data_IF_793565543439
#
_entry.id   IF_793565543439
#
_cell.length_a   1.000
_cell.length_b   1.000
_cell.length_c   1.000
_cell.angle_alpha   90.00
_cell.angle_beta   90.00
_cell.angle_gamma   90.00
#
_symmetry.space_group_name_H-M   'P 1'
#
loop_
_entity.id
_entity.type
_entity.pdbx_description
1 polymer ?
#
# COMPACT_ATOMS: atom_id res chain seq x y z
N UNK A 1 37.55 19.10 11.55
CA UNK A 1 37.33 17.85 10.84
C UNK A 1 36.39 17.27 11.14
N UNK A 2 35.57 17.38 9.83
CA UNK A 2 34.26 16.88 10.34
C UNK A 2 34.26 15.58 8.89
N UNK A 3 33.58 14.17 9.59
CA UNK A 3 33.25 13.02 8.87
C UNK A 3 32.43 12.91 7.82
N UNK A 4 33.06 13.31 6.62
CA UNK A 4 31.08 12.75 6.00
C UNK A 4 31.19 11.36 5.63
N UNK A 5 29.89 11.17 6.40
CA UNK A 5 29.05 9.71 6.13
C UNK A 5 28.91 9.48 4.58
N UNK A 6 29.27 9.06 4.05
CA UNK A 6 29.03 8.97 2.26
C UNK A 6 27.68 7.84 2.29
N UNK A 7 26.89 8.19 1.87
CA UNK A 7 25.88 7.58 1.45
C UNK A 7 25.78 7.30 -0.03
N UNK A 8 26.43 5.94 -0.16
CA UNK A 8 26.51 5.54 -1.59
C UNK A 8 24.93 4.84 -2.06
N UNK A 9 25.00 5.28 -2.97
CA UNK A 9 23.86 5.20 -4.02
C UNK A 9 24.11 4.37 -5.38
N UNK A 10 24.54 3.24 -5.27
CA UNK A 10 24.82 2.06 -6.82
C UNK A 10 23.16 2.34 -6.67
N UNK A 11 23.64 2.63 -8.82
CA UNK A 11 22.66 2.29 -9.23
C UNK A 11 22.96 1.02 -9.75
N UNK A 12 22.08 0.13 -9.64
CA UNK A 12 22.35 -1.40 -9.40
C UNK A 12 22.07 -2.01 -11.33
N UNK A 13 22.66 -2.26 -12.23
CA UNK A 13 22.54 -2.20 -13.76
C UNK A 13 21.52 -3.60 -13.81
N UNK A 14 21.27 -4.39 -13.18
CA UNK A 14 20.49 -5.48 -13.04
C UNK A 14 18.64 -5.44 -13.40
N UNK A 15 18.50 -4.12 -13.46
CA UNK A 15 17.00 -3.77 -13.39
C UNK A 15 16.43 -4.14 -15.15
N UNK A 16 17.59 -4.16 -15.84
CA UNK A 16 17.37 -4.60 -17.35
C UNK A 16 17.27 -6.05 -17.76
N UNK A 17 17.73 -6.76 -16.78
CA UNK A 17 17.34 -8.34 -16.97
C UNK A 17 16.27 -9.09 -16.62
N UNK A 18 15.22 -8.61 -15.60
CA UNK A 18 13.95 -8.63 -15.38
C UNK A 18 12.90 -8.72 -16.37
N UNK A 19 13.17 -8.66 -18.05
CA UNK A 19 11.92 -9.31 -18.84
C UNK A 19 11.98 -10.69 -18.80
N UNK A 20 11.35 -11.07 -18.02
CA UNK A 20 10.71 -12.28 -18.11
C UNK A 20 9.34 -12.06 -18.98
N UNK A 21 9.32 -12.54 -20.19
CA UNK A 21 8.26 -12.46 -21.02
C UNK A 21 6.97 -12.48 -20.31
N UNK A 22 5.44 -11.92 -20.63
CA UNK A 22 4.29 -12.22 -19.76
C UNK A 22 3.85 -13.55 -20.59
N UNK A 23 4.49 -14.16 -21.41
CA UNK A 23 4.12 -16.11 -21.88
C UNK A 23 4.22 -17.02 -21.29
N UNK A 24 5.58 -16.28 -19.83
CA UNK A 24 5.89 -17.62 -18.87
C UNK A 24 5.16 -18.07 -18.12
N UNK A 25 4.33 -16.44 -17.41
CA UNK A 25 4.01 -16.65 -16.34
C UNK A 25 1.96 -17.42 -16.55
N UNK A 26 2.02 -16.66 -17.91
CA UNK A 26 0.41 -17.47 -18.27
C UNK A 26 0.34 -18.41 -17.90
N UNK A 27 1.82 -19.38 -18.68
CA UNK A 27 1.68 -20.99 -19.43
C UNK A 27 1.89 -21.65 -17.90
N UNK A 28 2.19 -21.05 -16.27
CA UNK A 28 2.26 -21.78 -15.53
C UNK A 28 0.66 -21.68 -15.05
N UNK A 29 -0.32 -20.56 -14.83
CA UNK A 29 -1.33 -20.12 -14.61
C UNK A 29 -1.94 -20.87 -14.89
N UNK A 30 -2.02 -21.52 -16.53
CA UNK A 30 -2.94 -22.46 -17.31
C UNK A 30 -2.72 -23.66 -16.86
N UNK A 31 -1.78 -23.80 -16.07
CA UNK A 31 -1.78 -24.97 -15.95
C UNK A 31 -2.30 -25.71 -14.47
N UNK A 32 -2.51 -25.09 -13.44
CA UNK A 32 -3.16 -24.91 -12.14
C UNK A 32 -4.75 -24.79 -12.48
N UNK A 33 -5.53 -24.02 -14.04
CA UNK A 33 -6.21 -24.00 -13.81
C UNK A 33 -7.21 -24.33 -14.49
N UNK A 34 -7.80 -25.54 -13.61
CA UNK A 34 -9.01 -26.24 -14.50
C UNK A 34 -10.31 -26.08 -14.86
N UNK A 35 -11.31 -26.75 -15.49
CA UNK A 35 -12.71 -26.34 -15.85
C UNK A 35 -13.65 -25.63 -14.64
N UNK A 36 -12.90 -25.66 -13.38
CA UNK A 36 -13.75 -25.16 -12.43
C UNK A 36 -13.61 -23.36 -12.22
N UNK A 37 -12.60 -23.24 -12.87
CA UNK A 37 -12.48 -21.97 -12.77
C UNK A 37 -13.43 -20.76 -13.31
N UNK A 38 -14.05 -21.39 -14.79
CA UNK A 38 -15.33 -20.16 -15.01
C UNK A 38 -16.15 -20.87 -14.14
N UNK A 39 -16.38 -21.68 -13.66
CA UNK A 39 -17.52 -21.56 -12.49
C UNK A 39 -17.77 -20.17 -11.20
N UNK A 40 -16.44 -20.58 -11.05
CA UNK A 40 -16.20 -19.67 -9.80
C UNK A 40 -16.33 -18.37 -10.17
N UNK A 41 -15.46 -17.77 -11.85
CA UNK A 41 -15.72 -16.32 -12.61
C UNK A 41 -17.55 -16.31 -12.52
N UNK A 42 -18.09 -16.85 -13.04
CA UNK A 42 -19.53 -16.88 -13.27
C UNK A 42 -20.37 -16.47 -11.83
N UNK A 43 -19.84 -17.12 -10.82
CA UNK A 43 -20.68 -16.61 -9.48
C UNK A 43 -19.77 -15.43 -9.09
N UNK A 44 -18.91 -14.60 -9.31
CA UNK A 44 -18.33 -13.63 -8.97
C UNK A 44 -18.78 -12.79 -9.86
N UNK A 45 -19.16 -12.72 -11.21
CA UNK A 45 -19.79 -11.63 -11.31
C UNK A 45 -21.38 -11.76 -10.96
N UNK A 46 -22.05 -12.59 -10.55
CA UNK A 46 -23.31 -12.35 -10.10
C UNK A 46 -23.57 -11.49 -8.34
N UNK A 47 -22.39 -11.41 -8.06
CA UNK A 47 -21.90 -10.02 -6.33
C UNK A 47 -22.05 -8.88 -6.74
N UNK A 48 -22.77 -8.08 -6.74
CA UNK A 48 -22.46 -6.86 -6.87
C UNK A 48 -21.25 -6.00 -5.43
N UNK A 49 -20.74 -5.09 -6.66
CA UNK A 49 -19.52 -4.17 -5.45
C UNK A 49 -20.17 -3.52 -4.09
N UNK A 50 -21.11 -3.78 -4.60
CA UNK A 50 -22.19 -2.20 -3.68
C UNK A 50 -22.70 -3.58 -1.93
N UNK A 51 -22.48 -4.97 -2.37
CA UNK A 51 -22.17 -5.70 -1.25
C UNK A 51 -20.88 -6.06 -0.52
N UNK A 52 -19.76 -4.98 -0.98
CA UNK A 52 -18.93 -5.44 -0.23
C UNK A 52 -18.19 -4.15 0.49
N UNK A 53 -19.39 -3.07 0.29
CA UNK A 53 -18.88 -1.73 1.35
C UNK A 53 -18.51 -1.78 2.34
N UNK A 54 -16.94 -1.87 2.65
CA UNK A 54 -16.74 -1.71 4.14
C UNK A 54 -16.81 -0.17 4.98
N UNK A 55 -16.64 0.54 4.60
CA UNK A 55 -16.23 2.09 4.54
C UNK A 55 -17.07 3.08 4.14
N UNK A 56 -18.02 4.11 5.41
CA UNK A 56 -18.93 5.20 4.53
C UNK A 56 -17.73 6.13 4.09
N UNK A 57 -18.00 6.84 3.66
CA UNK A 57 -17.45 8.42 2.51
C UNK A 57 -17.65 9.05 3.75
N UNK A 58 -16.59 10.10 4.30
CA UNK A 58 -15.98 11.24 4.73
C UNK A 58 -15.56 12.16 4.05
N UNK A 59 -16.42 13.36 3.84
CA UNK A 59 -15.92 14.69 2.61
C UNK A 59 -15.18 15.28 3.74
N UNK A 60 -14.28 15.85 3.14
CA UNK A 60 -13.32 17.18 3.53
C UNK A 60 -13.69 18.21 2.06
N UNK A 61 -13.85 19.51 2.79
CA UNK A 61 -13.70 20.46 1.96
C UNK A 61 -12.14 20.63 1.62
N UNK A 62 -12.44 21.10 -0.01
CA UNK A 62 -11.26 21.18 -0.71
C UNK A 62 -9.86 22.16 -0.25
N UNK A 63 -10.58 23.76 -0.06
CA UNK A 63 -9.53 24.44 0.78
C UNK A 63 -9.51 24.60 2.67
N UNK A 64 -10.10 23.34 3.01
CA UNK A 64 -10.10 22.87 4.58
C UNK A 64 -8.14 22.82 4.69
N UNK A 65 -8.27 22.99 5.86
CA UNK A 65 -6.62 22.60 6.10
C UNK A 65 -5.91 21.31 6.66
N UNK A 66 -4.85 20.85 6.10
CA UNK A 66 -4.20 19.45 6.55
C UNK A 66 -4.51 18.99 7.40
N UNK A 67 -4.36 20.08 8.71
CA UNK A 67 -4.40 19.61 9.78
C UNK A 67 -5.62 19.16 9.92
N UNK A 68 -6.49 19.98 9.68
CA UNK A 68 -8.26 19.54 10.12
C UNK A 68 -8.36 18.23 9.66
N UNK A 69 -7.78 18.06 8.27
CA UNK A 69 -8.08 16.49 7.36
C UNK A 69 -7.43 15.53 8.32
N UNK A 70 -5.94 15.75 8.61
CA UNK A 70 -5.51 14.44 9.84
C UNK A 70 -6.13 14.17 10.92
N UNK A 71 -6.96 15.28 11.46
CA UNK A 71 -7.85 15.03 13.01
C UNK A 71 -9.00 14.53 12.68
N UNK A 72 -9.55 14.39 12.05
CA UNK A 72 -10.66 14.22 11.04
C UNK A 72 -10.47 12.36 10.59
N UNK A 73 -9.52 12.28 9.85
CA UNK A 73 -8.97 11.05 9.50
C UNK A 73 -8.42 10.24 11.02
N UNK A 74 -8.18 10.79 11.97
CA UNK A 74 -7.74 9.99 13.48
C UNK A 74 -8.71 10.27 14.02
N UNK A 75 -9.99 10.81 14.38
CA UNK A 75 -11.01 11.06 14.91
C UNK A 75 -12.17 9.84 14.92
N UNK A 76 -12.25 10.05 13.42
CA UNK A 76 -13.10 8.89 12.64
C UNK A 76 -12.71 7.13 12.60
N UNK A 77 -11.60 7.25 12.90
CA UNK A 77 -10.72 6.42 12.32
C UNK A 77 -10.85 5.39 11.32
N UNK A 78 -10.89 6.09 10.15
CA UNK A 78 -11.30 5.82 8.69
C UNK A 78 -9.99 5.49 7.84
N UNK A 79 -9.84 5.29 6.63
CA UNK A 79 -8.52 4.98 5.81
C UNK A 79 -8.16 6.24 5.11
N UNK A 80 -9.36 6.96 4.21
CA UNK A 80 -8.90 8.04 4.05
C UNK A 80 -10.48 8.99 3.97
N UNK A 81 -9.80 10.20 3.67
CA UNK A 81 -11.20 10.93 3.36
C UNK A 81 -11.32 11.69 2.01
N UNK A 82 -12.70 11.67 1.19
CA UNK A 82 -12.84 12.47 -0.18
C UNK A 82 -12.93 13.54 0.15
N UNK A 83 -11.90 14.53 -1.06
CA UNK A 83 -11.72 15.93 -1.29
C UNK A 83 -12.90 16.19 -1.93
N UNK A 84 -13.99 17.19 -1.69
CA UNK A 84 -14.85 17.82 -2.36
C UNK A 84 -14.09 18.62 -4.08
N UNK A 85 -14.93 19.00 -5.01
CA UNK A 85 -14.48 19.43 -5.66
C UNK A 85 -14.87 20.97 -5.01
N UNK A 86 -13.33 21.82 -6.25
CA UNK A 86 -13.81 23.59 -5.59
C UNK A 86 -15.00 23.93 -6.37
N UNK A 87 -15.69 24.56 -5.67
CA UNK A 87 -17.24 25.05 -5.78
C UNK A 87 -17.42 25.68 -7.50
N UNK A 88 -16.23 26.40 -7.54
CA UNK A 88 -16.50 27.34 -9.30
C UNK A 88 -16.00 25.84 -10.54
N UNK A 89 -15.81 24.80 -9.99
CA UNK A 89 -15.50 23.83 -11.25
C UNK A 89 -17.22 23.55 -12.10
N UNK A 90 -17.45 23.99 -12.83
CA UNK A 90 -18.53 22.73 -14.17
C UNK A 90 -18.37 21.70 -13.85
N UNK A 91 -17.98 21.00 -12.93
CA UNK A 91 -17.35 19.23 -12.90
C UNK A 91 -18.71 18.66 -12.97
N UNK A 92 -19.04 17.51 -13.32
CA UNK A 92 -20.15 16.94 -13.03
C UNK A 92 -19.65 15.70 -11.86
N UNK A 93 -18.13 15.98 -11.13
CA UNK A 93 -17.67 15.13 -10.46
C UNK A 93 -17.66 15.66 -8.34
N UNK A 94 -18.16 15.32 -7.79
CA UNK A 94 -18.46 15.55 -6.33
C UNK A 94 -17.00 15.99 -5.67
N UNK A 95 -16.16 14.45 -6.13
CA UNK A 95 -14.83 14.57 -5.31
C UNK A 95 -13.78 15.09 -6.58
N UNK A 96 -12.49 15.45 -6.36
CA UNK A 96 -11.44 15.59 -7.18
C UNK A 96 -10.37 14.37 -6.74
N UNK A 97 -10.26 14.26 -5.29
CA UNK A 97 -9.01 13.31 -5.01
C UNK A 97 -9.58 12.67 -3.69
N UNK A 98 -8.57 11.46 -2.77
CA UNK A 98 -8.60 10.82 -2.11
C UNK A 98 -7.34 11.64 -1.25
N UNK A 99 -7.33 11.66 0.01
CA UNK A 99 -6.61 11.99 1.00
C UNK A 99 -6.51 10.61 2.68
N UNK A 100 -5.39 10.30 2.58
CA UNK A 100 -5.09 9.35 3.16
C UNK A 100 -3.84 9.69 4.27
N UNK A 101 -2.99 8.87 4.98
CA UNK A 101 -2.17 8.82 5.65
C UNK A 101 -0.76 8.75 4.35
N UNK A 102 -0.67 8.30 3.52
CA UNK A 102 0.24 8.22 2.59
C UNK A 102 0.83 9.24 1.44
N UNK A 103 -0.56 9.84 1.55
CA UNK A 103 -0.19 12.03 1.59
C UNK A 103 0.11 12.52 2.22
N UNK A 104 -0.22 12.35 3.79
CA UNK A 104 0.83 12.88 5.29
C UNK A 104 1.68 12.40 4.64
N UNK A 105 2.26 11.48 4.74
CA UNK A 105 3.66 10.54 4.50
C UNK A 105 4.60 11.72 3.66
N UNK A 106 4.09 11.94 2.39
CA UNK A 106 4.05 13.03 1.44
C UNK A 106 4.86 13.71 1.79
N UNK A 107 3.81 14.86 2.42
CA UNK A 107 3.41 16.33 3.03
C UNK A 107 4.66 16.48 3.78
N UNK A 108 4.67 15.52 5.12
CA UNK A 108 5.31 15.86 5.82
C UNK A 108 7.43 15.50 5.41
N UNK A 109 7.47 14.39 4.57
CA UNK A 109 8.74 14.53 4.08
C UNK A 109 9.14 15.59 3.74
N UNK A 110 8.38 16.08 2.55
CA UNK A 110 8.62 16.95 1.58
C UNK A 110 9.12 18.44 2.57
N UNK A 111 8.18 18.98 3.70
CA UNK A 111 8.79 19.29 4.99
C UNK A 111 10.11 19.68 5.28
N UNK A 112 9.68 18.22 6.04
CA UNK A 112 11.27 18.06 6.80
C UNK A 112 12.46 18.42 5.73
N UNK A 113 12.35 17.77 4.50
CA UNK A 113 13.67 17.70 3.67
C UNK A 113 13.40 18.96 2.70
N UNK A 114 13.11 20.01 3.14
CA UNK A 114 13.02 21.35 2.40
C UNK A 114 14.20 21.87 1.94
N UNK A 115 15.27 21.83 3.23
CA UNK A 115 16.08 22.31 3.39
C UNK A 115 17.49 21.60 2.23
N UNK A 116 17.66 20.26 1.62
CA UNK A 116 18.09 19.65 1.06
C UNK A 116 17.81 19.57 -0.36
N UNK A 117 16.49 20.49 -1.08
CA UNK A 117 15.83 20.42 -2.18
C UNK A 117 16.68 21.57 -2.86
N UNK A 118 17.26 21.38 -4.21
CA UNK A 118 17.77 22.29 -4.70
C UNK A 118 16.43 23.66 -5.45
N UNK A 119 16.90 24.63 -5.03
CA UNK A 119 16.04 25.94 -6.13
C UNK A 119 15.08 25.74 -7.54
N UNK A 120 16.21 24.95 -8.19
CA UNK A 120 16.13 24.50 -9.20
C UNK A 120 15.06 23.29 -10.16
N UNK A 121 15.07 22.21 -8.73
CA UNK A 121 14.33 21.11 -8.50
C UNK A 121 12.84 21.32 -8.54
N UNK A 122 12.88 22.50 -7.24
CA UNK A 122 11.65 22.89 -7.03
C UNK A 122 10.29 23.87 -7.92
N UNK A 123 11.33 24.34 -8.89
CA UNK A 123 10.83 24.91 -10.50
C UNK A 123 10.22 24.35 -11.10
N UNK A 124 10.83 22.78 -11.21
CA UNK A 124 10.04 21.78 -12.26
C UNK A 124 8.61 21.22 -11.36
N UNK A 125 8.50 21.47 -10.35
CA UNK A 125 7.33 20.93 -9.96
C UNK A 125 6.20 21.53 -9.60
N UNK A 126 5.53 22.64 -10.17
CA UNK A 126 4.59 23.72 -9.59
C UNK A 126 3.91 23.28 -8.65
N UNK A 127 3.33 22.19 -8.19
CA UNK A 127 2.54 21.87 -7.13
C UNK A 127 2.90 21.80 -5.29
N UNK A 128 4.48 21.33 -5.49
CA UNK A 128 4.88 21.59 -4.72
C UNK A 128 5.55 23.06 -3.94
N UNK A 129 6.24 23.58 -5.05
CA UNK A 129 5.74 24.90 -4.61
C UNK A 129 5.09 25.73 -4.42
N UNK A 130 3.40 25.28 -4.16
CA UNK A 130 2.49 25.77 -4.44
C UNK A 130 2.14 25.45 -2.75
N UNK A 131 2.69 24.44 -2.44
CA UNK A 131 2.64 23.50 -1.05
C UNK A 131 3.39 24.29 0.15
N UNK A 132 4.56 24.79 -0.50
CA UNK A 132 6.05 25.44 0.11
C UNK A 132 5.21 26.80 0.21
N UNK A 133 4.64 27.41 -0.38
CA UNK A 133 3.98 29.14 -0.30
C UNK A 133 3.35 28.72 1.04
N UNK A 134 1.68 27.59 0.71
CA UNK A 134 0.90 27.97 1.42
C UNK A 134 1.16 27.69 3.07
N UNK A 135 2.12 26.85 3.00
CA UNK A 135 2.87 26.54 4.53
C UNK A 135 3.58 28.03 4.87
N UNK A 136 4.43 28.67 4.15
CA UNK A 136 4.80 30.08 4.57
C UNK A 136 3.65 30.93 4.85
N UNK A 137 2.72 30.65 4.33
CA UNK A 137 1.28 31.46 4.30
C UNK A 137 0.58 31.09 5.46
N UNK A 138 0.85 29.64 6.26
CA UNK A 138 0.48 28.96 7.62
C UNK A 138 -0.68 28.22 7.82
N UNK A 139 -1.49 28.11 6.23
CA UNK A 139 -2.00 27.05 5.78
C UNK A 139 -2.28 26.53 4.31
N UNK A 140 -2.23 25.19 5.13
CA UNK A 140 -1.93 24.48 3.69
C UNK A 140 -3.63 23.91 3.42
N UNK A 141 -3.79 24.18 2.01
CA UNK A 141 -5.31 23.47 1.98
C UNK A 141 -5.26 22.03 1.32
N UNK A 142 -5.88 21.24 1.81
CA UNK A 142 -6.35 19.82 0.98
C UNK A 142 -5.54 19.49 -0.17
N UNK A 143 -6.84 20.39 -1.11
CA UNK A 143 -6.61 19.75 -2.22
C UNK A 143 -5.24 19.83 -3.31
N UNK A 144 -4.36 20.91 -2.34
CA UNK A 144 -2.57 20.81 -2.89
C UNK A 144 -2.14 19.53 -2.22
N UNK A 145 -2.54 18.39 -1.12
CA UNK A 145 -2.19 17.88 -0.47
C UNK A 145 -2.44 16.28 -1.29
N UNK A 146 -3.79 16.12 -1.73
CA UNK A 146 -4.45 15.20 -1.95
C UNK A 146 -3.89 14.47 -2.93
N UNK A 147 -3.95 12.87 -2.91
CA UNK A 147 -2.99 12.32 -3.88
C UNK A 147 -1.57 12.77 -4.09
N UNK A 148 -0.97 13.10 -2.90
CA UNK A 148 0.55 14.12 -3.27
C UNK A 148 1.47 12.38 -3.47
N UNK A 149 0.82 11.53 -2.75
CA UNK A 149 2.15 10.29 -2.82
C UNK A 149 1.43 9.53 -4.03
N UNK A 150 0.48 9.90 -4.89
CA UNK A 150 0.11 9.21 -6.43
C UNK A 150 -0.07 7.88 -6.23
N UNK A 151 -0.99 7.68 -5.06
CA UNK A 151 -1.87 6.50 -4.80
C UNK A 151 -2.86 6.11 -4.04
N UNK A 152 -3.50 7.23 -4.18
CA UNK A 152 -4.50 7.77 -3.81
C UNK A 152 -6.22 8.14 -5.35
N UNK A 153 -5.57 7.52 -6.04
CA UNK A 153 -6.22 7.52 -7.39
C UNK A 153 -7.74 7.69 -7.07
N UNK A 154 -9.00 8.39 -7.43
CA UNK A 154 -10.20 8.31 -6.92
C UNK A 154 -10.78 7.71 -8.37
N UNK A 155 -11.31 6.34 -8.01
CA UNK A 155 -11.62 5.15 -8.93
C UNK A 155 -12.82 5.03 -8.64
N UNK A 156 -13.97 5.02 -9.21
CA UNK A 156 -15.34 5.02 -9.34
C UNK A 156 -16.10 3.85 -10.24
N UNK A 157 -16.91 3.29 -9.68
CA UNK A 157 -17.68 2.27 -10.42
C UNK A 157 -19.44 2.55 -9.90
N UNK A 158 -19.79 2.20 -11.13
CA UNK A 158 -21.39 2.08 -11.05
C UNK A 158 -21.84 1.16 -10.10
N UNK A 159 -23.46 1.69 -9.74
CA UNK A 159 -24.16 1.12 -8.81
C UNK A 159 -24.84 -0.61 -9.57
N UNK A 160 -24.36 -1.07 -10.79
CA UNK A 160 -24.52 -2.32 -10.97
C UNK A 160 -22.64 -2.78 -11.31
N UNK A 161 -21.96 -2.66 -10.78
CA UNK A 161 -20.55 -3.08 -10.80
C UNK A 161 -20.89 -4.76 -10.07
N UNK A 162 -19.86 -5.11 -10.46
CA UNK A 162 -19.85 -6.68 -9.68
C UNK A 162 -18.50 -7.00 -9.16
N UNK A 163 -18.03 -8.19 -8.86
CA UNK A 163 -16.76 -8.30 -7.61
C UNK A 163 -15.45 -8.19 -8.70
N UNK A 164 -16.19 -8.52 -10.45
CA UNK A 164 -14.97 -8.80 -11.39
C UNK A 164 -14.75 -7.11 -11.56
N UNK A 165 -15.62 -6.11 -11.79
CA UNK A 165 -15.08 -4.78 -11.69
C UNK A 165 -14.41 -4.18 -10.90
N UNK A 166 -14.64 -4.75 -9.99
CA UNK A 166 -13.77 -4.22 -8.30
C UNK A 166 -12.23 -5.11 -8.71
N UNK A 167 -12.03 -6.28 -8.97
CA UNK A 167 -10.94 -6.70 -9.14
C UNK A 167 -10.12 -6.59 -10.63
N UNK A 168 -10.87 -6.05 -11.22
CA UNK A 168 -10.24 -5.26 -12.29
C UNK A 168 -9.38 -3.60 -12.12
N UNK A 169 -10.29 -3.28 -11.06
CA UNK A 169 -9.08 -1.87 -10.66
C UNK A 169 -8.43 -2.40 -9.42
N UNK A 170 -8.60 -3.35 -8.36
CA UNK A 170 -7.64 -3.33 -7.53
C UNK A 170 -6.64 -3.96 -7.45
N UNK A 171 -6.77 -4.92 -8.54
CA UNK A 171 -4.91 -6.15 -9.33
C UNK A 171 -4.17 -4.97 -10.31
N UNK A 172 -4.56 -3.76 -10.17
CA UNK A 172 -3.61 -3.09 -11.28
C UNK A 172 -3.14 -1.62 -9.84
N UNK A 173 -3.53 -2.19 -8.53
CA UNK A 173 -3.05 -1.57 -7.38
C UNK A 173 -4.01 0.08 -6.93
N UNK A 174 -5.03 -0.50 -7.31
CA UNK A 174 -5.59 0.76 -6.69
C UNK A 174 -6.18 0.28 -5.32
N UNK A 175 -6.40 0.70 -4.48
CA UNK A 175 -6.50 0.48 -2.57
C UNK A 175 -7.98 0.83 -2.47
N UNK A 176 -8.75 1.53 -2.92
CA UNK A 176 -10.31 2.00 -2.80
C UNK A 176 -11.42 2.26 -4.22
N UNK A 177 -12.30 2.18 -4.42
CA UNK A 177 -13.29 2.16 -5.46
C UNK A 177 -14.51 2.74 -4.34
N UNK A 178 -15.08 3.91 -5.29
CA UNK A 178 -16.64 4.45 -4.81
C UNK A 178 -16.97 3.61 -5.70
N UNK A 179 -18.25 3.25 -4.51
CA UNK A 179 -19.59 2.80 -5.51
C UNK A 179 -21.07 4.30 -5.88
N UNK A 180 -21.14 4.29 -6.60
CA UNK A 180 -21.74 4.90 -7.71
C UNK A 180 -23.61 4.61 -7.04
N UNK A 181 -24.47 5.64 -6.27
CA UNK A 181 -25.61 5.71 -6.19
C UNK A 181 -26.27 5.37 -7.14
N UNK A 182 -27.45 4.67 -7.53
CA UNK A 182 -28.34 4.19 -8.60
C UNK A 182 -28.99 5.71 -9.34
N UNK A 183 -29.10 5.91 -10.55
CA UNK A 183 -29.93 7.00 -11.05
C UNK A 183 -30.98 7.74 -10.69
N UNK A 184 -31.28 8.62 -10.37
CA UNK A 184 -30.64 10.21 -11.27
C UNK A 184 -29.66 11.07 -10.10
N UNK A 185 -29.44 10.10 -8.64
CA UNK A 185 -28.47 10.35 -7.69
C UNK A 185 -26.93 10.56 -8.37
N UNK A 186 -26.29 11.27 -8.20
CA UNK A 186 -24.75 11.85 -8.57
C UNK A 186 -24.07 11.62 -7.14
N UNK A 187 -24.83 11.21 -6.40
CA UNK A 187 -24.34 10.70 -4.71
C UNK A 187 -23.17 9.68 -5.11
N UNK A 188 -22.56 9.26 -4.13
CA UNK A 188 -21.79 7.27 -4.15
C UNK A 188 -22.22 6.76 -2.47
N UNK A 189 -22.85 5.72 -2.62
CA UNK A 189 -23.28 4.89 -1.67
C UNK A 189 -22.46 4.60 -0.25
N UNK A 190 -20.90 4.79 -0.63
CA UNK A 190 -19.72 4.02 -0.26
C UNK A 190 -18.75 3.85 -0.75
N UNK A 191 -17.49 3.16 -0.04
CA UNK A 191 -15.95 3.05 -0.50
C UNK A 191 -16.22 1.04 -0.17
N UNK A 192 -15.56 0.99 -0.77
CA UNK A 192 -14.65 -0.36 -1.09
C UNK A 192 -13.67 -0.68 -1.25
N UNK A 193 -12.77 -1.66 -0.44
CA UNK A 193 -11.13 -1.67 -0.14
C UNK A 193 -11.04 -2.93 -1.06
N UNK A 194 -9.74 -3.00 -1.47
CA UNK A 194 -8.93 -3.98 -1.72
C UNK A 194 -8.97 -5.40 -0.90
N UNK A 195 -8.97 -4.82 0.90
CA UNK A 195 -8.85 -5.89 1.55
C UNK A 195 -10.20 -6.54 2.24
N UNK A 196 -11.64 -5.74 1.63
CA UNK A 196 -12.87 -6.12 2.01
C UNK A 196 -12.92 -7.30 0.79
N UNK A 197 -12.40 -6.74 -0.50
CA UNK A 197 -12.70 -7.88 -1.44
C UNK A 197 -12.09 -9.36 -1.08
N UNK A 198 -10.12 -9.04 -0.57
CA UNK A 198 -9.90 -9.84 -0.33
C UNK A 198 -10.18 -10.88 0.74
N UNK A 199 -10.99 -10.44 1.71
CA UNK A 199 -11.90 -10.16 3.04
C UNK A 199 -13.29 -11.89 2.18
N UNK A 200 -13.58 -10.88 1.44
CA UNK A 200 -14.93 -12.00 0.49
C UNK A 200 -14.13 -13.02 -0.48
N UNK A 201 -13.52 -13.20 -0.66
CA UNK A 201 -12.56 -13.81 -1.49
C UNK A 201 -12.80 -15.05 -0.50
N UNK A 202 -11.95 -14.94 0.67
CA UNK A 202 -11.71 -16.31 1.86
C UNK A 202 -12.71 -16.64 2.40
N UNK A 203 -14.25 -15.92 2.74
CA UNK A 203 -15.24 -16.12 2.76
C UNK A 203 -15.48 -16.58 1.55
N UNK A 204 -15.41 -16.90 0.18
CA UNK A 204 -16.06 -17.61 -0.77
C UNK A 204 -15.50 -18.95 -0.46
N UNK A 205 -14.11 -18.88 -0.17
CA UNK A 205 -13.06 -20.06 -0.05
C UNK A 205 -13.74 -21.48 0.72
N UNK A 206 -14.11 -20.32 1.90
CA UNK A 206 -14.85 -21.65 2.92
C UNK A 206 -16.34 -22.56 2.73
N UNK A 207 -17.14 -21.89 1.55
CA UNK A 207 -18.40 -21.99 0.92
C UNK A 207 -18.06 -22.70 -0.35
N UNK A 208 -17.05 -22.61 -0.95
CA UNK A 208 -16.83 -23.46 -2.35
C UNK A 208 -15.24 -24.32 -2.18
N UNK A 209 -15.28 -25.64 -1.89
CA UNK A 209 -14.56 -26.26 -1.76
C UNK A 209 -13.60 -26.05 -2.87
N UNK A 210 -13.41 -26.31 -4.05
CA UNK A 210 -12.77 -26.48 -5.50
C UNK A 210 -11.84 -25.03 -5.52
N UNK A 211 -12.50 -23.73 -5.12
CA UNK A 211 -11.61 -22.94 -4.81
C UNK A 211 -10.77 -23.02 -3.05
N UNK A 212 -11.23 -23.64 -2.33
CA UNK A 212 -10.56 -23.68 -1.24
C UNK A 212 -9.09 -24.31 -1.76
N UNK A 213 -9.47 -25.58 -2.54
CA UNK A 213 -7.98 -26.60 -3.27
C UNK A 213 -7.08 -25.49 -3.83
N UNK A 214 -7.31 -24.56 -4.53
CA UNK A 214 -6.82 -23.94 -5.27
C UNK A 214 -6.21 -22.50 -4.00
N UNK A 215 -6.33 -22.16 -2.99
CA UNK A 215 -6.32 -21.36 -2.00
C UNK A 215 -4.74 -21.93 -1.45
N UNK A 216 -5.01 -23.58 -1.28
CA UNK A 216 -4.11 -24.31 -0.43
C UNK A 216 -3.16 -24.83 -0.93
N UNK A 217 -2.61 -24.66 -2.27
CA UNK A 217 -1.45 -24.51 -3.02
C UNK A 217 -0.48 -23.69 -2.17
N UNK A 218 0.67 -24.00 -2.47
CA UNK A 218 1.99 -22.87 -1.30
C UNK A 218 2.41 -22.11 -2.49
N UNK A 219 2.66 -21.01 -1.75
CA UNK A 219 2.94 -19.75 -2.36
C UNK A 219 3.79 -19.85 -3.57
N UNK A 220 5.26 -21.04 -3.45
CA UNK A 220 5.88 -20.79 -4.24
C UNK A 220 5.46 -21.78 -5.95
N UNK A 221 4.59 -22.55 -5.60
CA UNK A 221 3.36 -23.79 -6.38
C UNK A 221 2.73 -22.56 -7.34
N UNK A 222 2.39 -21.37 -6.41
CA UNK A 222 1.32 -20.12 -7.28
C UNK A 222 2.38 -18.77 -7.79
N UNK A 223 2.60 -18.56 -8.89
CA UNK A 223 3.18 -17.96 -10.10
C UNK A 223 2.84 -16.24 -9.17
N UNK A 224 2.97 -15.84 -8.11
CA UNK A 224 2.88 -14.85 -7.55
C UNK A 224 4.10 -13.35 -8.49
N UNK A 225 3.87 -12.38 -8.82
CA UNK A 225 4.92 -11.66 -9.57
C UNK A 225 5.95 -11.30 -8.43
N UNK A 226 5.43 -11.03 -7.47
CA UNK A 226 6.62 -10.08 -6.52
C UNK A 226 7.05 -11.24 -5.42
N UNK A 227 6.53 -12.53 -5.54
CA UNK A 227 7.21 -13.95 -4.41
C UNK A 227 8.68 -14.13 -4.88
N UNK A 228 9.46 -13.85 -5.64
CA UNK A 228 11.21 -14.04 -5.76
C UNK A 228 12.08 -13.43 -5.96
N UNK A 229 11.75 -11.89 -5.86
CA UNK A 229 11.81 -11.14 -6.15
C UNK A 229 12.49 -9.80 -4.99
N UNK A 230 14.06 -10.57 -4.56
CA UNK A 230 14.68 -9.76 -3.62
C UNK A 230 14.77 -8.47 -3.84
N UNK A 231 15.10 -7.81 -5.28
CA UNK A 231 14.81 -6.48 -5.21
C UNK A 231 13.13 -5.76 -5.09
N UNK A 232 12.13 -6.24 -4.62
CA UNK A 232 11.19 -5.67 -4.31
C UNK A 232 10.79 -5.43 -2.46
N UNK A 233 11.67 -6.17 -1.93
CA UNK A 233 11.42 -6.36 -0.50
C UNK A 233 12.49 -4.26 -0.65
N UNK A 234 11.06 -3.49 -0.46
CA UNK A 234 11.89 -2.57 0.88
C UNK A 234 12.05 -2.67 1.93
N UNK A 235 12.99 -2.05 2.70
CA UNK A 235 13.43 -2.24 3.88
C UNK A 235 14.78 -1.77 4.24
N UNK A 236 14.55 -1.42 5.61
CA UNK A 236 15.78 -0.65 6.55
C UNK A 236 15.88 -1.54 7.70
N UNK A 237 17.19 -0.60 8.63
CA UNK A 237 17.61 -1.13 9.58
C UNK A 237 17.06 -0.81 10.82
N UNK A 238 16.72 -1.21 11.90
CA UNK A 238 16.38 -1.08 13.48
C UNK A 238 16.90 0.41 14.26
N UNK A 239 18.23 0.53 13.63
CA UNK A 239 18.90 1.77 13.95
C UNK A 239 18.57 2.92 13.32
N UNK A 240 18.08 3.25 12.09
CA UNK A 240 17.48 4.04 10.93
C UNK A 240 16.60 4.71 11.71
N UNK A 241 16.32 6.36 11.31
CA UNK A 241 15.57 6.88 11.85
C UNK A 241 13.80 7.09 11.27
N UNK A 242 13.27 7.38 11.87
CA UNK A 242 11.29 7.44 11.30
C UNK A 242 11.62 8.08 10.14
N UNK A 243 12.45 9.39 9.65
CA UNK A 243 12.38 10.24 8.52
C UNK A 243 13.15 9.64 7.64
N UNK A 244 14.47 8.37 8.16
CA UNK A 244 14.76 7.77 6.97
C UNK A 244 13.28 6.78 6.18
N UNK A 245 12.36 6.24 7.07
CA UNK A 245 11.85 5.06 6.72
C UNK A 245 10.41 5.81 5.58
N UNK A 246 10.32 7.00 6.53
CA UNK A 246 9.30 8.15 6.22
C UNK A 246 9.98 8.39 4.37
N UNK A 247 11.14 9.03 4.14
CA UNK A 247 11.80 9.27 2.84
C UNK A 247 11.63 7.93 2.11
N UNK A 248 12.02 6.73 2.76
CA UNK A 248 11.97 5.64 1.79
C UNK A 248 10.48 5.16 1.11
N UNK A 249 9.78 4.96 2.32
CA UNK A 249 7.94 4.98 1.77
C UNK A 249 7.73 6.32 0.66
N UNK A 250 8.01 7.07 0.79
CA UNK A 250 7.68 8.17 -0.22
C UNK A 250 8.74 7.63 -1.92
N UNK A 251 9.75 7.53 -1.76
CA UNK A 251 10.80 7.02 -2.75
C UNK A 251 10.20 6.30 -3.49
N UNK A 252 10.45 5.06 -2.57
CA UNK A 252 10.01 3.84 -3.35
C UNK A 252 8.35 3.74 -3.49
N UNK A 253 7.30 4.21 -3.05
CA UNK A 253 6.14 4.92 -3.31
C UNK A 253 5.57 3.17 -2.58
N UNK A 254 6.27 2.42 -1.38
CA UNK A 254 5.18 1.66 -0.90
C UNK A 254 4.67 2.23 0.61
N UNK A 255 3.65 1.88 0.96
CA UNK A 255 2.87 1.67 1.91
C UNK A 255 3.75 1.21 3.37
N UNK A 256 4.20 0.62 3.24
CA UNK A 256 5.28 0.31 4.36
C UNK A 256 6.50 -0.39 4.25
N UNK A 257 7.56 -0.41 5.10
CA UNK A 257 8.85 -1.10 5.09
C UNK A 257 9.22 -2.18 6.05
N UNK A 258 10.11 -3.30 5.64
CA UNK A 258 10.68 -3.63 6.52
C UNK A 258 11.13 -3.53 7.21
N UNK A 259 11.44 -3.61 8.81
CA UNK A 259 12.35 -3.31 9.54
C UNK A 259 13.38 -4.09 10.29
N UNK A 260 14.67 -4.73 9.70
CA UNK A 260 15.28 -5.41 9.90
C UNK A 260 16.57 -5.42 10.70
N UNK A 261 16.53 -6.35 11.88
CA UNK A 261 17.45 -6.12 12.89
C UNK A 261 19.21 -6.14 12.81
N UNK A 262 19.72 -5.06 12.96
CA UNK A 262 21.05 -4.87 12.60
C UNK A 262 21.83 -5.66 12.78
N UNK A 263 21.78 -6.73 13.96
CA UNK A 263 22.37 -7.75 14.72
C UNK A 263 22.23 -9.46 13.96
N UNK A 264 21.10 -9.29 14.06
CA UNK A 264 20.63 -11.01 13.50
C UNK A 264 20.80 -10.72 12.23
N UNK A 265 20.66 -9.86 11.49
CA UNK A 265 19.98 -9.89 10.03
C UNK A 265 18.78 -9.93 9.77
N UNK A 266 17.19 -10.51 10.76
CA UNK A 266 16.38 -11.14 10.57
C UNK A 266 15.07 -9.58 11.12
N UNK A 267 14.17 -10.27 10.35
CA UNK A 267 12.94 -9.20 9.81
C UNK A 267 12.88 -9.04 11.63
N UNK A 268 12.97 -7.89 11.92
CA UNK A 268 12.28 -7.07 13.39
C UNK A 268 10.21 -6.86 13.47
N UNK A 269 10.09 -6.21 12.30
CA UNK A 269 8.78 -5.69 12.36
C UNK A 269 8.98 -5.07 10.80
N UNK A 270 7.54 -4.69 10.98
CA UNK A 270 6.69 -3.58 9.52
C UNK A 270 6.65 -2.09 10.49
N UNK A 271 6.81 -1.10 9.30
CA UNK A 271 6.41 0.12 9.25
C UNK A 271 5.77 0.45 8.16
N UNK A 272 4.71 1.15 8.83
CA UNK A 272 3.70 1.72 7.41
C UNK A 272 3.43 3.18 7.77
N UNK A 273 2.69 3.52 6.46
CA UNK A 273 2.37 5.02 6.78
C UNK A 273 1.46 5.57 7.62
N UNK A 274 0.34 4.46 7.99
CA UNK A 274 -0.77 4.52 9.20
C UNK A 274 0.00 4.53 10.02
N UNK A 275 1.15 4.15 10.35
CA UNK A 275 1.94 3.56 11.72
C UNK A 275 2.81 5.40 11.76
N UNK A 276 3.16 5.70 10.79
CA UNK A 276 3.52 7.10 10.80
C UNK A 276 2.38 8.56 11.05
N UNK A 277 1.35 7.96 10.51
CA UNK A 277 0.38 9.04 10.55
C UNK A 277 -0.65 8.84 11.66
N UNK A 278 -0.38 8.41 12.60
CA UNK A 278 -1.36 8.18 14.03
C UNK A 278 -0.04 8.31 15.15
N UNK A 279 1.41 8.21 14.87
CA UNK A 279 1.94 8.27 16.09
C UNK A 279 2.74 10.07 15.83
N UNK A 280 3.09 10.19 13.97
CA UNK A 280 3.99 11.67 14.19
C UNK A 280 2.79 12.38 14.07
N UNK A 281 1.44 12.80 13.34
CA UNK A 281 1.01 13.93 13.43
C UNK A 281 0.31 14.18 14.48
N UNK A 282 0.10 13.43 15.78
CA UNK A 282 0.01 14.20 17.32
C UNK A 282 0.96 14.33 17.64
N UNK A 283 2.14 14.17 17.47
CA UNK A 283 3.53 14.54 18.42
C UNK A 283 3.86 16.05 17.56
N UNK A 284 3.53 16.99 18.63
CA UNK A 284 3.70 18.87 18.14
C UNK A 284 5.37 18.80 18.11
N UNK A 285 5.98 17.73 18.68
CA UNK A 285 7.64 17.20 18.37
C UNK A 285 8.35 16.73 17.72
N UNK A 286 9.33 17.33 16.36
CA UNK A 286 9.87 16.81 15.62
C UNK A 286 10.70 16.29 15.94
N UNK A 287 11.62 16.19 17.30
CA UNK A 287 12.28 14.59 17.61
C UNK A 287 11.35 13.82 17.24
N UNK A 288 10.23 13.54 17.17
CA UNK A 288 10.06 11.99 17.01
C UNK A 288 10.68 11.52 15.56
N UNK A 289 10.70 12.56 14.27
CA UNK A 289 11.76 12.27 13.70
C UNK A 289 13.10 11.90 13.15
N UNK A 290 13.57 11.91 14.83
CA UNK A 290 14.87 11.16 14.63
C UNK A 290 14.89 9.99 15.57
N UNK A 291 13.77 9.54 16.20
CA UNK A 291 13.54 8.06 16.81
C UNK A 291 13.91 7.52 15.92
N UNK A 292 14.99 6.48 16.96
CA UNK A 292 15.11 4.94 16.33
C UNK A 292 13.86 3.90 15.68
N UNK A 293 13.81 3.34 14.96
CA UNK A 293 13.11 2.68 14.24
C UNK A 293 12.16 1.53 15.35
N UNK A 294 13.56 0.87 16.07
CA UNK A 294 13.29 -0.14 16.92
C UNK A 294 12.25 0.68 17.57
N UNK A 295 12.55 1.71 18.57
CA UNK A 295 11.51 2.52 19.54
C UNK A 295 10.45 3.45 18.86
N UNK A 296 10.02 3.51 17.98
CA UNK A 296 8.91 3.90 17.22
C UNK A 296 8.18 2.21 16.94
N UNK A 297 9.12 1.28 16.42
CA UNK A 297 7.94 -0.03 16.77
C UNK A 297 7.51 -0.42 18.13
N UNK A 298 8.08 -0.09 19.17
CA UNK A 298 7.57 -0.73 20.25
C UNK A 298 6.78 0.35 20.46
N UNK A 299 6.38 1.87 20.72
CA UNK A 299 5.42 2.29 20.67
C UNK A 299 4.24 2.31 19.62
N UNK A 300 4.38 2.18 18.23
CA UNK A 300 3.37 1.25 17.89
C UNK A 300 2.73 0.00 18.61
N UNK A 301 3.46 -0.53 19.15
CA UNK A 301 3.22 -1.74 19.61
C UNK A 301 2.73 -1.97 20.83
N UNK A 302 2.71 -0.41 21.67
CA UNK A 302 2.15 -0.34 22.86
C UNK A 302 0.76 -0.17 22.60
N UNK A 303 0.15 0.86 21.84
CA UNK A 303 -1.21 1.32 21.62
C UNK A 303 -1.59 0.09 21.26
N UNK A 304 -1.33 -1.54 21.19
CA UNK A 304 -2.10 -2.17 20.98
C UNK A 304 -1.97 -3.69 22.50
N UNK A 305 -3.22 -3.34 22.80
CA UNK A 305 -3.40 -4.36 23.84
C UNK A 305 -3.20 -3.53 25.27
N UNK A 306 -3.02 -1.87 24.80
CA UNK A 306 -3.19 -1.19 26.41
C UNK A 306 -4.94 -0.95 26.87
N UNK A 307 -5.63 -0.90 26.19
CA UNK A 307 -7.06 -0.72 26.13
C UNK A 307 -8.18 -1.80 25.83
N UNK A 308 -7.32 -2.99 25.82
CA UNK A 308 -8.33 -4.57 25.21
C UNK A 308 -7.61 -5.44 26.62
N UNK A 309 -6.22 -5.55 26.74
CA UNK A 309 -5.89 -6.45 27.00
C UNK A 309 -5.57 -7.42 26.71
N UNK A 310 -5.24 -7.18 25.32
CA UNK A 310 -4.88 -8.35 24.28
C UNK A 310 -3.64 -8.26 23.46
N UNK A 311 -2.44 -8.17 24.13
CA UNK A 311 -1.03 -7.78 23.33
C UNK A 311 -1.32 -8.98 21.95
N UNK A 312 -1.14 -7.88 21.03
CA UNK A 312 -1.32 -8.20 20.00
C UNK A 312 0.52 -7.49 19.40
N UNK A 313 1.05 -8.99 19.13
CA UNK A 313 2.13 -9.01 17.98
C UNK A 313 2.07 -9.33 16.96
N UNK A 314 1.94 -8.69 15.90
CA UNK A 314 1.64 -9.04 14.22
C UNK A 314 2.84 -9.40 13.64
N UNK A 315 2.84 -10.61 13.52
CA UNK A 315 4.16 -11.44 13.00
C UNK A 315 3.92 -10.97 11.29
N UNK A 316 4.40 -10.50 10.48
CA UNK A 316 4.48 -9.97 8.87
C UNK A 316 5.16 -10.94 7.84
N UNK A 317 5.89 -11.97 8.84
CA UNK A 317 6.64 -12.99 7.77
C UNK A 317 5.86 -13.91 7.24
N UNK A 318 6.13 -14.71 6.25
CA UNK A 318 5.84 -15.67 5.78
C UNK A 318 6.85 -16.60 4.69
N UNK A 319 6.90 -17.63 4.31
CA UNK A 319 7.67 -18.75 3.81
C UNK A 319 7.22 -18.87 2.84
N UNK A 320 8.00 -19.54 1.74
CA UNK A 320 7.40 -19.97 0.33
C UNK A 320 6.85 -21.48 0.51
N UNK A 321 6.93 -22.27 1.61
CA UNK A 321 6.24 -23.41 1.72
C UNK A 321 4.72 -23.43 2.17
N UNK A 322 4.42 -21.85 3.08
CA UNK A 322 3.47 -21.73 3.45
C UNK A 322 2.08 -21.30 2.20
N UNK A 323 0.89 -21.64 2.50
CA UNK A 323 -0.46 -21.78 1.81
C UNK A 323 -0.92 -20.14 1.26
N UNK A 324 -1.85 -20.28 0.02
CA UNK A 324 -1.88 -18.89 -0.27
C UNK A 324 -3.04 -18.91 1.01
N UNK A 325 -4.02 -19.54 1.33
CA UNK A 325 -4.97 -19.66 2.22
C UNK A 325 -4.31 -19.18 3.53
N UNK A 326 -3.02 -19.42 3.99
CA UNK A 326 -2.32 -18.64 5.51
C UNK A 326 -2.32 -17.27 5.20
N UNK A 327 -1.21 -16.98 4.26
CA UNK A 327 -0.95 -15.25 3.53
C UNK A 327 -2.43 -15.00 3.80
N UNK A 328 -3.83 -15.24 2.68
CA UNK A 328 -4.30 -14.26 3.22
C UNK A 328 -5.04 -14.57 4.17
N UNK A 329 -5.01 -15.33 5.03
CA UNK A 329 -5.64 -15.07 6.68
C UNK A 329 -4.79 -14.23 7.80
N UNK A 330 -2.99 -14.47 7.36
CA UNK A 330 -2.34 -13.88 8.19
C UNK A 330 -2.29 -11.65 7.48
N UNK A 331 -2.65 -11.24 6.29
CA UNK A 331 -3.12 -10.42 5.75
C UNK A 331 -4.14 -9.64 6.49
N UNK A 332 -5.34 -10.36 6.40
CA UNK A 332 -6.42 -10.35 6.92
C UNK A 332 -5.75 -9.99 8.58
N UNK A 333 -6.18 -11.15 9.35
CA UNK A 333 -5.86 -10.77 10.55
C UNK A 333 -5.02 -9.96 11.55
N UNK A 334 -3.78 -9.17 10.61
CA UNK A 334 -2.43 -8.31 11.10
C UNK A 334 -2.84 -6.59 10.35
N UNK A 335 -4.24 -7.38 9.60
CA UNK A 335 -4.36 -5.67 9.11
C UNK A 335 -3.26 -5.16 8.02
N UNK A 336 -2.19 -6.15 7.67
CA UNK A 336 -1.06 -5.69 6.60
C UNK A 336 -1.60 -5.47 5.58
N UNK A 337 -1.10 -4.60 3.88
CA UNK A 337 -1.29 -5.04 3.39
C UNK A 337 -0.11 -6.03 2.44
N UNK A 338 1.16 -5.85 2.83
CA UNK A 338 2.02 -6.94 2.55
C UNK A 338 2.72 -7.81 3.64
N UNK A 339 2.94 -9.03 3.40
CA UNK A 339 4.07 -9.68 4.14
C UNK A 339 5.16 -9.98 3.71
N UNK A 340 5.95 -9.72 4.14
CA UNK A 340 7.63 -10.20 3.88
C UNK A 340 7.80 -12.17 3.37
N UNK A 341 8.54 -12.51 2.45
CA UNK A 341 9.00 -13.46 2.31
C UNK A 341 10.35 -13.99 3.13
N UNK A 342 11.02 -15.10 3.75
CA UNK A 342 12.35 -15.67 3.88
C UNK A 342 12.65 -16.83 3.54
N UNK A 343 13.65 -17.14 2.88
CA UNK A 343 13.55 -18.33 2.31
C UNK A 343 14.27 -19.44 3.12
N UNK A 344 14.42 -19.24 3.98
CA UNK A 344 15.23 -20.24 5.37
C UNK A 344 13.82 -20.45 6.62
N UNK A 345 13.34 -21.47 6.28
CA UNK A 345 12.92 -22.05 7.71
C UNK A 345 13.69 -22.50 9.11
N UNK A 346 15.38 -22.54 8.65
CA UNK A 346 16.21 -22.14 9.61
C UNK A 346 17.22 -20.98 9.74
N UNK A 347 17.63 -20.70 10.75
CA UNK A 347 18.27 -19.43 11.09
C UNK A 347 20.48 -20.25 11.08
N UNK A 348 20.45 -19.45 9.72
CA UNK A 348 22.01 -19.46 9.11
C UNK A 348 22.55 -18.36 9.89
N UNK A 349 23.90 -19.03 10.55
CA UNK A 349 24.61 -17.85 11.31
C UNK A 349 24.97 -16.81 9.94
N UNK A 350 25.18 -15.40 10.26
CA UNK A 350 25.51 -14.01 9.36
C UNK A 350 26.89 -14.55 8.20
N UNK A 351 26.57 -14.54 6.94
CA UNK A 351 27.37 -14.28 5.95
C UNK A 351 26.61 -13.47 4.80
N UNK A 352 27.28 -12.72 4.70
CA UNK A 352 26.58 -11.15 3.75
C UNK A 352 25.22 -10.79 4.45
N UNK A 353 25.77 -9.54 4.94
CA UNK A 353 24.68 -8.75 5.54
C UNK A 353 24.14 -8.06 3.99
N UNK A 354 23.05 -8.35 3.31
CA UNK A 354 22.66 -7.66 2.47
C UNK A 354 21.70 -6.29 3.03
N UNK A 355 21.63 -5.21 2.24
CA UNK A 355 20.54 -4.32 2.59
C UNK A 355 18.99 -4.75 3.03
N UNK A 356 18.60 -5.82 2.51
CA UNK A 356 17.47 -7.03 2.91
C UNK A 356 17.79 -7.55 3.54
N UNK A 357 18.80 -8.24 4.18
CA UNK A 357 18.85 -9.55 5.34
C UNK A 357 18.28 -10.94 4.67
N UNK A 358 17.95 -11.40 5.35
CA UNK A 358 16.75 -12.66 4.78
C UNK A 358 15.42 -12.80 4.29
N UNK A 359 15.40 -11.22 3.63
CA UNK A 359 14.17 -11.30 3.18
C UNK A 359 14.48 -11.45 1.29
N UNK A 360 13.48 -12.61 0.66
CA UNK A 360 13.46 -12.75 -0.25
C UNK A 360 12.56 -12.40 -1.46
N UNK A 361 11.73 -12.18 -0.81
CA UNK A 361 10.39 -11.27 -1.16
C UNK A 361 9.02 -10.93 -0.46
N UNK A 362 8.07 -10.44 -1.58
CA UNK A 362 6.88 -9.64 -0.74
C UNK A 362 6.08 -10.89 -0.99
N UNK A 363 4.63 -10.94 -0.29
CA UNK A 363 3.14 -10.80 -0.53
C UNK A 363 2.09 -10.24 -0.65
N UNK A 364 1.59 -9.32 -1.36
CA UNK A 364 0.91 -8.28 -1.22
C UNK A 364 -0.59 -8.60 -1.57
N UNK A 365 -1.88 -7.91 -1.03
CA UNK A 365 -2.88 -7.73 -1.88
C UNK A 365 -3.09 -7.86 -2.68
N UNK A 366 -2.61 -6.77 -3.65
CA UNK A 366 -1.88 -6.62 -4.91
C UNK A 366 -1.97 -7.83 -5.90
N UNK A 367 -1.08 -8.39 -5.11
CA UNK A 367 -0.37 -9.94 -5.80
C UNK A 367 -1.03 -10.79 -5.90
N UNK A 368 -2.24 -11.37 -4.66
CA UNK A 368 -2.68 -12.48 -4.78
C UNK A 368 -4.52 -11.99 -5.29
N UNK A 369 -4.93 -10.30 -5.58
CA UNK A 369 -6.23 -10.11 -6.08
C UNK A 369 -5.14 -9.96 -7.50
N UNK A 370 -4.15 -9.92 -8.37
CA UNK A 370 -3.61 -9.81 -9.87
C UNK A 370 -3.88 -11.49 -10.18
N UNK A 371 -3.24 -12.11 -9.28
CA UNK A 371 -3.54 -13.64 -9.71
C UNK A 371 -4.95 -14.16 -10.01
N UNK A 372 -6.23 -13.99 -9.03
CA UNK A 372 -7.30 -14.00 -8.97
C UNK A 372 -8.39 -13.21 -10.30
N UNK A 373 -7.45 -11.96 -10.86
CA UNK A 373 -7.78 -11.08 -12.23
C UNK A 373 -7.47 -12.37 -13.25
N UNK A 374 -5.94 -12.73 -13.18
CA UNK A 374 -6.03 -13.69 -14.11
C UNK A 374 -6.44 -14.96 -13.97
N UNK A 375 -7.09 -15.76 -13.15
CA UNK A 375 -8.46 -16.63 -12.99
C UNK A 375 -9.74 -15.85 -13.74
N UNK A 376 -9.59 -14.63 -13.45
CA UNK A 376 -11.26 -14.36 -13.98
C UNK A 376 -11.18 -13.76 -15.70
N UNK A 377 -9.58 -14.49 -16.29
CA UNK A 377 -9.14 -13.82 -17.94
C UNK A 377 -9.67 -12.54 -17.62
N UNK A 378 -9.02 -11.65 -16.76
CA UNK A 378 -8.95 -10.40 -16.82
C UNK A 378 -7.36 -9.40 -17.59
N UNK A 379 -7.75 -8.77 -18.78
CA UNK A 379 -6.54 -8.31 -19.68
C UNK A 379 -5.69 -7.11 -18.91
N UNK A 380 -4.65 -7.09 -19.43
CA UNK A 380 -3.64 -6.27 -18.73
C UNK A 380 -3.44 -6.20 -16.89
N UNK A 381 -3.34 -6.80 -16.64
CA UNK A 381 -3.17 -7.37 -15.08
C UNK A 381 -1.53 -6.82 -14.59
N UNK A 382 -1.37 -6.22 -14.56
CA UNK A 382 -0.05 -5.50 -13.98
C UNK A 382 0.07 -4.67 -12.66
N UNK A 383 0.54 -5.57 -11.46
CA UNK A 383 0.71 -5.17 -10.23
C UNK A 383 0.91 -4.18 -10.11
N UNK A 384 2.81 -4.10 -10.87
CA UNK A 384 3.73 -2.96 -11.22
C UNK A 384 3.27 -1.84 -11.71
N UNK A 385 2.11 -2.10 -12.61
CA UNK A 385 1.78 -0.72 -13.36
C UNK A 385 2.07 0.93 -12.94
N UNK A 386 1.51 0.79 -11.75
CA UNK A 386 1.17 2.25 -10.97
C UNK A 386 2.44 2.21 -10.27
N UNK A 387 3.53 1.58 -10.00
CA UNK A 387 4.73 1.80 -9.83
C UNK A 387 5.76 1.87 -10.44
N UNK A 388 5.86 1.69 -11.75
CA UNK A 388 6.49 2.02 -13.10
C UNK A 388 6.10 3.49 -13.45
N UNK A 389 4.94 3.63 -13.46
CA UNK A 389 4.56 5.31 -14.00
C UNK A 389 5.22 6.27 -13.16
N UNK A 390 5.17 5.98 -11.97
CA UNK A 390 5.84 6.78 -11.41
C UNK A 390 6.77 7.15 -10.85
N UNK A 391 7.96 6.12 -11.16
CA UNK A 391 9.29 6.09 -11.29
C UNK A 391 9.00 6.86 -12.68
N UNK A 392 8.85 6.64 -14.03
CA UNK A 392 8.90 7.03 -15.19
C UNK A 392 8.36 8.75 -15.38
N UNK A 393 7.68 9.13 -14.37
CA UNK A 393 7.07 10.44 -14.48
C UNK A 393 8.51 10.93 -13.14
N UNK A 394 9.31 10.61 -12.33
CA UNK A 394 10.15 10.80 -11.36
C UNK A 394 11.74 11.20 -12.23
N UNK A 395 11.81 10.58 -13.88
CA UNK A 395 13.13 11.43 -14.20
C UNK A 395 12.71 12.30 -15.43
N UNK A 396 11.72 12.53 -15.90
CA UNK A 396 11.49 14.18 -17.07
C UNK A 396 11.09 15.18 -15.95
#
# INVERSE_FOLDING_TARGET
MAQRRTSISMANPRLAAALESPSTSSALASSVLGPESDEWVKQWMQINARDLIDSHIVAVEADASVEHACELLLAEDIPCLAVKALSDSSATNLYTGLFDFSDVNAFLTLAATRHTILPHELKANSRADQIMSAARAGHVPVYLVSNLSEKNFLETVSYEATVVSLLAKFARGTHRVLIQSPAPSNDFLGMVSDRALLSWFSSYAERTPSFRSFLDNSLYSISLPSLHIHSSVVATISTAQVLDAMRLMSEQGVSSVAVIDEELGTLLSAVSVTDIGKIVVPCENNQILSTPLHQFIAQVKASDGSTDGIDKYPIYLVFPTNTLSYAIQKLLATNAHRLFVTDNDYLLPAHSISSTGNLCGIVSIVDILSQFAVVANIPDVDPTRRMRHRLEQAFD
#
